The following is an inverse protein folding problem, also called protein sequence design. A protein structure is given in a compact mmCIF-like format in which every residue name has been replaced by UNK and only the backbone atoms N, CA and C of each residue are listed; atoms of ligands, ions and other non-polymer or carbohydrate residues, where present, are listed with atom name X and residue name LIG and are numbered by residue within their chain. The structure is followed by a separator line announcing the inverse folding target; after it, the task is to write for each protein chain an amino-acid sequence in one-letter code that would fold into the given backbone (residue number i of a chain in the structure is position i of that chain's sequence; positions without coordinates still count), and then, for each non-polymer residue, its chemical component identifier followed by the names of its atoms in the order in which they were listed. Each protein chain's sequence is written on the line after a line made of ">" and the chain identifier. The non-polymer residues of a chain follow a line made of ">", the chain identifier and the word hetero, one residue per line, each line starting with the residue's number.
data_IF_922329964944
#
_entry.id   IF_922329964944
#
_cell.length_a   1.000
_cell.length_b   1.000
_cell.length_c   1.000
_cell.angle_alpha   90.00
_cell.angle_beta   90.00
_cell.angle_gamma   90.00
#
_symmetry.space_group_name_H-M   'P 1'
#
loop_
_entity.id
_entity.type
_entity.pdbx_description
1 polymer ?
#
# COMPACT_ATOMS: atom_id res chain seq x y z
N UNK A 1 72.86 -50.20 -37.82
CA UNK A 1 71.67 -51.00 -36.98
C UNK A 1 70.70 -49.75 -36.18
N UNK A 2 69.32 -50.38 -36.18
CA UNK A 2 68.34 -49.85 -35.10
C UNK A 2 68.52 -50.17 -33.79
N UNK A 3 68.20 -49.48 -32.77
CA UNK A 3 66.50 -49.46 -32.75
C UNK A 3 65.80 -48.25 -32.01
N UNK A 4 64.66 -48.14 -32.00
CA UNK A 4 63.81 -47.32 -31.10
C UNK A 4 63.40 -47.91 -29.73
N UNK A 5 63.15 -46.85 -28.75
CA UNK A 5 62.23 -47.00 -27.89
C UNK A 5 61.75 -45.36 -27.31
N UNK A 6 61.03 -44.25 -27.34
CA UNK A 6 59.63 -44.17 -27.13
C UNK A 6 59.42 -44.14 -25.84
N UNK A 7 58.99 -42.90 -25.25
CA UNK A 7 57.48 -42.54 -24.62
C UNK A 7 58.86 -42.07 -23.14
N UNK A 8 58.04 -41.36 -21.84
CA UNK A 8 56.62 -40.78 -22.14
C UNK A 8 56.68 -39.49 -20.76
N UNK A 9 56.59 -38.35 -22.13
CA UNK A 9 56.65 -36.73 -21.84
C UNK A 9 55.16 -36.55 -20.76
N UNK A 10 55.01 -36.99 -19.20
CA UNK A 10 53.47 -36.65 -18.69
C UNK A 10 53.55 -35.45 -18.39
N UNK A 11 52.73 -34.86 -19.32
CA UNK A 11 51.80 -33.73 -19.42
C UNK A 11 50.75 -33.62 -17.80
N UNK A 12 51.37 -32.79 -17.28
CA UNK A 12 50.87 -32.25 -16.38
C UNK A 12 49.17 -31.67 -16.97
N UNK A 13 47.84 -32.22 -16.57
CA UNK A 13 46.82 -31.29 -16.97
C UNK A 13 46.35 -31.31 -16.00
N UNK A 14 46.70 -29.68 -16.25
CA UNK A 14 46.19 -28.84 -15.30
C UNK A 14 44.37 -28.46 -15.20
N UNK A 15 44.26 -29.62 -13.77
CA UNK A 15 42.83 -29.90 -13.39
C UNK A 15 42.35 -28.40 -12.34
N UNK A 16 41.87 -27.33 -13.67
CA UNK A 16 41.29 -26.51 -12.70
C UNK A 16 39.79 -26.25 -13.66
N UNK A 17 38.89 -27.47 -13.03
CA UNK A 17 37.41 -27.11 -13.35
C UNK A 17 36.87 -27.25 -12.07
N UNK A 18 37.29 -27.32 -11.72
CA UNK A 18 35.52 -27.17 -9.89
C UNK A 18 35.55 -25.99 -9.30
N UNK A 19 35.59 -24.37 -9.93
CA UNK A 19 35.43 -23.40 -8.95
C UNK A 19 34.84 -22.42 -10.17
N UNK A 20 33.47 -22.77 -10.64
CA UNK A 20 32.26 -22.08 -11.61
C UNK A 20 31.22 -21.88 -10.56
N UNK A 21 30.95 -22.52 -9.54
CA UNK A 21 29.86 -23.09 -8.72
C UNK A 21 29.62 -22.44 -7.88
N UNK A 22 30.53 -22.18 -6.88
CA UNK A 22 30.27 -21.11 -5.62
C UNK A 22 30.33 -19.99 -6.23
N UNK A 23 31.34 -19.42 -7.06
CA UNK A 23 31.15 -17.99 -7.93
C UNK A 23 29.91 -17.36 -8.11
N UNK A 24 28.83 -18.48 -9.01
CA UNK A 24 27.52 -17.90 -9.55
C UNK A 24 26.38 -17.40 -8.61
N UNK A 25 26.63 -18.56 -7.37
CA UNK A 25 25.60 -18.52 -6.18
C UNK A 25 25.94 -17.65 -5.47
N UNK A 26 27.49 -16.97 -5.02
CA UNK A 26 27.67 -16.06 -4.38
C UNK A 26 27.55 -14.92 -4.72
N UNK A 27 27.77 -14.28 -6.07
CA UNK A 27 27.27 -13.73 -7.00
C UNK A 27 25.33 -13.07 -6.57
N UNK A 28 24.73 -14.22 -7.14
CA UNK A 28 23.48 -14.17 -6.85
C UNK A 28 22.98 -14.23 -5.33
N UNK A 29 23.51 -14.35 -4.32
CA UNK A 29 23.46 -13.73 -2.64
C UNK A 29 23.74 -12.75 -2.92
N UNK A 30 25.11 -11.99 -3.26
CA UNK A 30 25.41 -10.83 -2.90
C UNK A 30 24.14 -9.72 -4.01
N UNK A 31 23.45 -10.11 -4.99
CA UNK A 31 22.68 -9.51 -5.45
C UNK A 31 21.13 -8.88 -4.72
N UNK A 32 21.23 -10.31 -3.85
CA UNK A 32 19.34 -10.12 -2.92
C UNK A 32 20.13 -9.36 -1.86
N UNK A 33 21.41 -9.36 -1.35
CA UNK A 33 21.58 -8.67 -0.31
C UNK A 33 21.30 -6.83 -0.77
N UNK A 34 21.95 -6.72 -1.64
CA UNK A 34 22.06 -5.69 -2.01
C UNK A 34 20.57 -4.89 -2.69
N UNK A 35 20.19 -5.99 -3.00
CA UNK A 35 18.59 -5.57 -3.64
C UNK A 35 17.50 -5.25 -2.01
N UNK A 36 17.97 -6.32 -0.72
CA UNK A 36 16.83 -5.85 -0.06
C UNK A 36 17.48 -4.68 1.16
N UNK A 37 18.84 -4.00 0.68
CA UNK A 37 19.16 -3.24 1.45
C UNK A 37 19.02 -1.88 1.11
N UNK A 38 18.48 -1.42 -0.70
CA UNK A 38 18.28 -1.21 -1.33
C UNK A 38 16.53 -0.76 -0.81
N UNK A 39 16.14 -1.82 -1.29
CA UNK A 39 14.59 -1.79 -0.29
C UNK A 39 14.30 -0.98 0.79
N UNK A 40 14.87 -1.66 1.68
CA UNK A 40 15.64 -0.73 3.19
C UNK A 40 15.60 1.22 2.79
N UNK A 41 16.17 1.01 2.61
CA UNK A 41 16.73 2.76 2.14
C UNK A 41 15.38 3.36 1.57
N UNK A 42 14.95 2.69 0.59
CA UNK A 42 13.31 3.61 -0.06
C UNK A 42 12.05 2.93 0.82
N UNK A 43 12.14 2.45 1.71
CA UNK A 43 10.88 2.27 2.83
C UNK A 43 10.57 0.97 2.68
N UNK A 44 11.02 0.18 1.55
CA UNK A 44 9.97 -1.10 1.18
C UNK A 44 9.05 -1.15 -0.14
N UNK A 45 9.25 -0.42 -0.92
CA UNK A 45 8.64 0.31 -1.99
C UNK A 45 9.20 0.02 -3.16
N UNK A 46 10.19 -0.20 -3.35
CA UNK A 46 11.70 -0.02 -4.62
C UNK A 46 10.86 -0.39 -5.94
N UNK A 47 9.40 -1.45 -6.05
CA UNK A 47 8.82 -1.90 -7.55
C UNK A 47 8.37 -0.41 -7.71
N UNK A 48 7.76 0.59 -7.00
CA UNK A 48 6.72 1.81 -7.87
C UNK A 48 8.08 2.51 -8.17
N UNK A 49 9.31 3.09 -7.35
CA UNK A 49 10.59 3.47 -7.96
C UNK A 49 10.95 3.40 -9.50
N UNK A 50 11.02 1.72 -9.59
CA UNK A 50 11.55 1.10 -10.41
C UNK A 50 10.47 1.33 -12.11
N UNK A 51 9.01 1.32 -11.59
CA UNK A 51 7.93 1.38 -12.65
C UNK A 51 8.03 2.37 -13.16
N UNK A 52 8.19 3.72 -12.40
CA UNK A 52 8.45 5.19 -12.82
C UNK A 52 10.00 4.96 -13.26
N UNK A 53 11.06 4.38 -13.18
CA UNK A 53 12.58 4.73 -13.59
C UNK A 53 11.91 4.23 -15.06
N UNK A 54 11.20 2.87 -15.50
CA UNK A 54 11.65 2.38 -16.55
C UNK A 54 9.99 3.05 -17.75
N UNK A 55 9.27 3.61 -16.98
CA UNK A 55 8.34 4.35 -17.90
C UNK A 55 8.92 5.48 -18.51
N UNK A 56 10.22 5.92 -18.74
CA UNK A 56 11.00 7.20 -18.66
C UNK A 56 10.89 7.01 -20.18
N UNK A 57 10.97 7.93 -21.15
CA UNK A 57 11.14 7.85 -22.43
C UNK A 57 11.88 8.62 -23.32
N UNK A 58 12.61 9.35 -24.01
CA UNK A 58 12.97 10.01 -25.17
C UNK A 58 13.97 10.80 -24.24
N UNK A 59 13.36 12.19 -24.34
CA UNK A 59 14.68 13.32 -23.47
C UNK A 59 14.65 13.03 -21.84
N UNK A 60 13.46 13.01 -21.12
CA UNK A 60 13.67 12.64 -19.83
C UNK A 60 14.62 11.40 -19.35
N UNK A 61 14.72 10.31 -20.55
CA UNK A 61 15.96 8.96 -19.76
C UNK A 61 16.84 9.61 -20.17
N UNK A 62 17.04 10.20 -21.05
CA UNK A 62 18.47 10.63 -21.82
C UNK A 62 19.05 11.47 -20.68
N UNK A 63 18.16 12.51 -19.94
CA UNK A 63 18.62 13.56 -18.98
C UNK A 63 19.47 12.50 -17.20
N UNK A 64 18.40 11.83 -17.31
CA UNK A 64 19.22 10.94 -16.58
C UNK A 64 20.41 10.16 -16.68
N UNK A 65 20.88 9.59 -18.12
CA UNK A 65 21.91 9.14 -18.45
C UNK A 65 23.14 9.55 -18.49
N UNK A 66 22.97 11.27 -18.89
CA UNK A 66 23.57 12.16 -18.80
C UNK A 66 24.55 12.44 -17.29
N UNK A 67 22.95 12.54 -16.89
CA UNK A 67 23.95 12.44 -15.00
C UNK A 67 24.38 11.13 -14.40
N UNK A 68 23.85 10.05 -15.18
CA UNK A 68 24.82 9.18 -14.57
C UNK A 68 26.07 9.07 -14.85
N UNK A 69 26.46 9.35 -16.43
CA UNK A 69 27.70 9.04 -16.77
C UNK A 69 28.37 10.15 -16.68
N UNK A 70 27.77 11.62 -15.96
CA UNK A 70 28.99 12.42 -15.27
C UNK A 70 29.21 12.01 -13.80
N UNK A 71 28.51 11.53 -13.55
CA UNK A 71 28.63 10.94 -11.35
C UNK A 71 29.61 9.51 -11.87
N UNK A 72 29.92 8.50 -12.90
CA UNK A 72 30.03 7.28 -12.21
C UNK A 72 30.78 7.21 -13.54
N UNK A 73 30.85 7.73 -14.95
CA UNK A 73 31.81 7.38 -15.91
C UNK A 73 31.25 6.86 -16.96
N UNK A 74 31.65 6.91 -18.11
CA UNK A 74 31.36 6.77 -19.49
C UNK A 74 31.02 5.13 -19.64
N UNK A 75 32.19 4.08 -18.96
CA UNK A 75 31.95 3.19 -19.15
C UNK A 75 30.49 2.41 -18.83
N UNK A 76 30.42 2.71 -17.77
CA UNK A 76 28.76 2.74 -16.62
C UNK A 76 27.67 3.01 -17.38
N UNK A 77 28.18 4.07 -17.89
CA UNK A 77 27.03 4.76 -18.51
C UNK A 77 26.65 3.93 -19.79
N UNK A 78 27.55 3.37 -20.53
CA UNK A 78 27.18 2.33 -22.34
C UNK A 78 26.40 1.37 -21.52
N UNK A 79 27.34 1.15 -19.80
CA UNK A 79 26.37 -0.45 -19.83
C UNK A 79 24.87 0.09 -19.49
N UNK A 80 24.62 0.73 -19.02
CA UNK A 80 23.27 1.01 -18.47
C UNK A 80 22.58 1.58 -19.65
N UNK A 81 23.23 1.66 -20.82
CA UNK A 81 21.93 2.40 -21.76
C UNK A 81 22.07 0.94 -22.78
N UNK A 82 22.39 -0.22 -23.05
CA UNK A 82 22.59 -0.98 -23.42
C UNK A 82 21.44 -2.37 -22.80
N UNK A 83 21.82 -2.27 -21.26
CA UNK A 83 21.18 -2.98 -20.68
C UNK A 83 19.65 -2.86 -19.70
N UNK A 84 19.22 -1.31 -20.41
CA UNK A 84 17.99 -0.82 -19.95
C UNK A 84 16.55 -1.43 -20.59
N UNK A 85 16.89 -1.62 -22.00
CA UNK A 85 15.90 -2.66 -22.57
C UNK A 85 15.45 -3.92 -21.78
N UNK A 86 16.56 -4.52 -21.25
CA UNK A 86 16.74 -6.18 -20.94
C UNK A 86 16.27 -5.61 -19.42
N UNK A 87 16.47 -4.71 -18.60
CA UNK A 87 15.86 -4.49 -17.36
C UNK A 87 14.36 -3.88 -17.60
N UNK A 88 14.08 -3.32 -18.40
CA UNK A 88 12.61 -2.63 -18.31
C UNK A 88 11.82 -3.91 -18.66
N UNK A 89 12.53 -4.66 -19.61
CA UNK A 89 11.34 -5.99 -20.42
C UNK A 89 11.63 -7.41 -18.98
N UNK A 90 12.53 -7.45 -18.07
CA UNK A 90 12.53 -8.26 -16.99
C UNK A 90 13.73 -9.03 -17.51
N UNK A 91 14.12 -9.24 -18.72
CA UNK A 91 15.01 -10.00 -19.33
C UNK A 91 16.24 -10.60 -18.74
N UNK A 92 16.88 -9.20 -17.60
CA UNK A 92 18.14 -8.92 -17.05
C UNK A 92 17.53 -8.37 -15.48
N UNK A 93 18.19 -9.00 -15.00
CA UNK A 93 18.06 -8.27 -13.34
C UNK A 93 19.01 -7.27 -13.17
N UNK A 94 18.24 -5.99 -13.08
CA UNK A 94 19.52 -4.90 -12.41
C UNK A 94 20.38 -5.52 -11.28
N UNK A 95 21.45 -5.01 -11.00
CA UNK A 95 22.16 -5.51 -9.89
C UNK A 95 22.41 -4.30 -8.56
N UNK A 96 21.83 -4.63 -7.71
CA UNK A 96 21.98 -3.86 -7.12
C UNK A 96 22.86 -2.67 -6.29
N UNK A 97 24.11 -2.79 -6.93
CA UNK A 97 24.91 -1.25 -6.84
C UNK A 97 24.75 -0.78 -8.30
N UNK A 98 23.93 -0.77 -9.32
CA UNK A 98 23.59 -0.39 -10.43
C UNK A 98 22.01 0.85 -10.18
N UNK A 99 21.75 -0.42 -9.27
CA UNK A 99 20.00 0.29 -8.69
C UNK A 99 20.20 1.41 -7.90
N UNK A 100 21.28 1.05 -6.88
CA UNK A 100 21.62 1.79 -6.14
C UNK A 100 21.88 3.57 -6.64
N UNK A 101 22.66 3.44 -7.38
CA UNK A 101 23.49 4.80 -7.84
C UNK A 101 22.38 5.05 -9.04
N UNK A 102 21.39 4.84 -9.81
CA UNK A 102 20.32 4.98 -10.22
C UNK A 102 19.34 5.95 -9.63
N UNK A 103 19.17 4.78 -8.51
CA UNK A 103 17.96 5.74 -7.66
C UNK A 103 18.40 6.59 -7.05
N UNK A 104 19.58 7.45 -6.68
CA UNK A 104 20.19 7.81 -6.04
C UNK A 104 20.03 9.24 -6.75
N UNK A 105 19.94 9.63 -8.26
CA UNK A 105 19.69 10.27 -9.23
C UNK A 105 18.22 10.57 -9.39
N UNK A 106 17.47 9.96 -9.16
CA UNK A 106 16.59 10.08 -9.61
C UNK A 106 15.62 11.56 -9.01
N UNK A 107 15.45 11.23 -7.83
CA UNK A 107 14.90 12.44 -7.16
C UNK A 107 14.49 13.84 -7.84
N UNK A 108 15.82 14.44 -8.16
CA UNK A 108 15.72 15.56 -8.99
C UNK A 108 14.97 15.98 -9.85
N UNK A 109 14.93 14.60 -10.73
CA UNK A 109 13.95 14.84 -12.20
C UNK A 109 12.86 13.82 -12.06
N UNK A 110 12.40 13.82 -10.73
CA UNK A 110 10.65 13.70 -10.62
C UNK A 110 9.75 14.46 -10.35
N UNK A 111 8.99 14.76 -11.38
CA UNK A 111 7.96 15.60 -10.93
C UNK A 111 7.11 15.38 -9.89
N UNK A 112 6.79 16.83 -9.36
CA UNK A 112 6.35 16.38 -7.71
C UNK A 112 5.04 15.36 -7.39
N UNK A 113 4.08 15.70 -8.68
CA UNK A 113 2.73 14.75 -8.46
C UNK A 113 3.76 13.22 -8.41
N UNK A 114 4.71 13.04 -9.22
CA UNK A 114 5.25 11.37 -8.95
C UNK A 114 5.75 11.11 -7.21
N UNK A 115 6.40 12.28 -7.24
CA UNK A 115 7.12 12.25 -5.68
C UNK A 115 5.73 11.78 -4.88
N UNK A 116 4.69 12.68 -5.04
CA UNK A 116 3.13 12.45 -4.30
C UNK A 116 3.15 10.71 -4.10
N UNK A 117 2.69 10.57 -5.30
CA UNK A 117 2.41 9.07 -5.48
C UNK A 117 2.93 7.94 -4.66
N UNK A 118 4.18 8.53 -4.68
CA UNK A 118 5.29 7.02 -4.25
C UNK A 118 5.10 7.01 -3.13
N UNK A 119 4.83 8.64 -2.25
CA UNK A 119 4.92 8.34 -1.13
C UNK A 119 3.82 7.90 -0.39
N UNK A 120 2.62 7.97 -0.92
CA UNK A 120 1.15 7.58 -0.54
C UNK A 120 1.23 6.19 -0.70
N UNK A 121 1.60 5.78 -2.03
CA UNK A 121 2.22 4.08 -2.23
C UNK A 121 2.84 3.38 -0.70
N UNK A 122 3.77 4.11 0.39
CA UNK A 122 4.32 3.45 1.27
C UNK A 122 3.22 3.48 2.85
N UNK A 123 2.40 5.08 2.27
CA UNK A 123 1.65 5.14 3.60
C UNK A 123 0.97 3.92 3.76
N UNK A 124 -0.07 3.65 2.40
CA UNK A 124 -0.72 2.14 2.76
C UNK A 124 -0.27 1.00 3.31
N UNK A 125 1.06 1.04 3.51
CA UNK A 125 1.82 -0.40 3.89
C UNK A 125 2.09 -0.12 5.51
N UNK A 126 2.46 1.19 5.69
CA UNK A 126 2.94 1.24 7.34
C UNK A 126 2.09 2.36 8.23
N UNK A 127 1.21 2.80 7.66
CA UNK A 127 0.51 3.32 8.12
C UNK A 127 -0.55 2.54 9.70
N UNK A 128 -0.83 3.24 10.93
CA UNK A 128 -1.78 2.76 11.97
C UNK A 128 -3.05 2.22 11.11
N UNK A 129 -3.07 1.22 12.17
CA UNK A 129 -4.38 0.23 12.08
C UNK A 129 -4.79 0.36 13.30
N UNK A 130 -5.54 1.57 13.01
CA UNK A 130 -7.03 1.54 14.27
C UNK A 130 -8.28 1.84 13.74
N UNK A 131 -9.71 1.25 14.93
CA UNK A 131 -11.13 0.69 14.24
C UNK A 131 -11.50 1.22 15.31
N UNK A 132 -12.53 2.59 14.93
CA UNK A 132 -13.18 2.83 16.08
C UNK A 132 -14.53 2.70 15.75
N UNK A 133 -15.79 2.91 16.45
CA UNK A 133 -17.40 2.75 15.84
C UNK A 133 -18.11 3.63 16.94
N UNK A 134 -18.75 4.04 15.72
CA UNK A 134 -19.92 5.28 16.83
C UNK A 134 -21.21 4.66 16.36
N UNK A 135 -22.29 4.24 17.25
CA UNK A 135 -23.56 3.66 17.39
C UNK A 135 -24.47 5.18 17.54
N UNK A 136 -25.45 5.29 16.76
CA UNK A 136 -25.96 5.98 16.71
C UNK A 136 -27.48 5.36 16.88
N UNK A 137 -28.73 5.44 17.42
CA UNK A 137 -29.99 4.97 17.34
C UNK A 137 -30.52 6.15 15.63
N UNK A 138 -32.17 5.46 15.45
CA UNK A 138 -32.49 5.99 14.51
C UNK A 138 -33.43 7.37 14.51
N UNK A 139 -33.47 7.84 15.99
CA UNK A 139 -34.03 8.93 15.97
C UNK A 139 -33.35 9.79 16.21
N UNK A 140 -31.73 9.59 16.24
CA UNK A 140 -30.68 10.88 16.44
C UNK A 140 -30.61 11.63 15.11
N UNK A 141 -30.31 12.79 15.59
CA UNK A 141 -30.60 13.95 14.26
C UNK A 141 -28.74 13.24 13.15
N UNK A 142 -29.50 13.70 11.99
CA UNK A 142 -28.24 13.21 10.86
C UNK A 142 -27.39 14.30 11.22
N UNK A 143 -27.13 15.64 11.78
CA UNK A 143 -26.40 16.83 11.79
C UNK A 143 -25.66 15.99 13.48
N UNK A 144 -26.73 15.56 14.18
CA UNK A 144 -25.63 15.43 15.61
C UNK A 144 -24.51 13.92 15.68
N UNK A 145 -25.51 13.15 14.55
CA UNK A 145 -24.24 11.76 13.67
C UNK A 145 -23.16 12.22 13.12
N UNK A 146 -23.26 13.64 12.09
CA UNK A 146 -22.15 14.02 11.37
C UNK A 146 -20.90 14.96 12.18
N UNK A 147 -21.52 15.91 13.52
CA UNK A 147 -21.23 16.35 14.21
C UNK A 147 -19.68 15.53 15.15
N UNK A 148 -20.89 14.14 15.95
CA UNK A 148 -20.07 13.66 16.21
C UNK A 148 -18.53 12.02 15.51
N UNK A 149 -19.18 12.51 14.31
CA UNK A 149 -18.29 11.62 12.93
C UNK A 149 -17.06 12.77 12.90
N UNK A 150 -17.59 13.98 12.95
CA UNK A 150 -16.43 14.83 12.47
C UNK A 150 -15.40 15.09 13.54
N UNK A 151 -15.72 15.33 15.08
CA UNK A 151 -15.25 14.58 16.05
C UNK A 151 -13.80 13.86 16.02
N UNK A 152 -15.10 12.14 15.95
CA UNK A 152 -13.99 11.29 15.98
C UNK A 152 -13.02 11.07 14.88
N UNK A 153 -13.48 11.64 13.70
CA UNK A 153 -12.38 11.67 12.64
C UNK A 153 -10.96 12.86 13.15
N UNK A 154 -11.44 14.16 13.52
CA UNK A 154 -10.28 14.67 14.20
C UNK A 154 -9.71 14.53 15.43
N UNK A 155 -10.56 13.41 15.86
CA UNK A 155 -9.44 12.71 17.08
C UNK A 155 -8.63 11.67 16.73
N UNK A 156 -9.26 11.20 15.29
CA UNK A 156 -7.94 9.95 14.74
C UNK A 156 -6.43 10.63 14.90
N UNK A 157 -5.77 9.43 15.53
CA UNK A 157 -3.97 10.11 15.72
C UNK A 157 -3.76 11.02 14.64
N UNK A 158 -3.72 12.27 14.81
CA UNK A 158 -2.84 13.45 13.90
C UNK A 158 -1.32 13.24 14.72
N UNK A 159 -0.68 12.70 15.62
CA UNK A 159 0.53 12.87 16.40
C UNK A 159 1.23 11.36 16.29
N UNK A 160 1.36 11.19 14.92
CA UNK A 160 1.80 9.86 13.69
C UNK A 160 3.51 10.42 14.41
N UNK A 161 4.16 9.67 14.86
CA UNK A 161 5.29 9.60 14.90
C UNK A 161 5.46 8.84 13.29
N UNK A 162 6.16 9.76 12.20
CA UNK A 162 6.52 9.42 11.03
C UNK A 162 7.33 7.88 11.32
N UNK A 163 6.94 6.64 10.80
CA UNK A 163 7.82 5.56 10.68
C UNK A 163 8.98 5.55 10.06
N UNK A 164 10.05 4.92 10.81
CA UNK A 164 11.36 5.10 9.81
C UNK A 164 11.12 4.97 8.87
N UNK A 165 10.72 3.86 7.75
CA UNK A 165 10.65 3.25 6.38
C UNK A 165 10.23 4.64 5.15
N UNK A 166 8.93 5.39 6.18
CA UNK A 166 8.60 6.67 5.56
C UNK A 166 9.27 7.96 5.48
N UNK A 167 10.22 8.26 6.55
CA UNK A 167 11.24 8.79 7.45
C UNK A 167 12.21 8.77 6.00
N UNK A 168 12.78 7.77 6.08
CA UNK A 168 13.76 7.33 4.50
C UNK A 168 12.80 7.81 3.20
N UNK A 169 12.17 7.18 2.88
CA UNK A 169 11.53 7.72 1.72
C UNK A 169 11.23 8.72 1.19
N UNK A 170 11.25 9.92 2.24
CA UNK A 170 10.65 11.22 2.26
C UNK A 170 12.70 11.88 2.52
N UNK A 171 12.89 11.38 3.06
CA UNK A 171 14.50 12.36 2.77
C UNK A 171 15.24 11.78 1.45
N UNK A 172 14.83 10.59 1.12
CA UNK A 172 15.43 10.14 -0.47
C UNK A 172 14.75 11.02 -1.29
N UNK A 173 13.37 11.39 -1.67
CA UNK A 173 12.11 11.82 -2.78
C UNK A 173 12.82 13.43 -2.42
N UNK A 174 13.30 13.69 -1.42
CA UNK A 174 13.78 15.43 -1.11
C UNK A 174 14.91 15.88 -1.66
N UNK A 175 15.73 14.72 -1.83
CA UNK A 175 17.06 15.29 -2.16
C UNK A 175 17.62 15.79 -0.75
N UNK A 176 17.23 15.24 0.51
CA UNK A 176 17.60 16.39 1.55
C UNK A 176 17.48 17.43 1.78
N UNK A 177 15.91 17.95 0.53
CA UNK A 177 15.45 19.04 0.71
C UNK A 177 14.24 19.65 1.89
N UNK A 178 14.68 20.13 2.92
CA UNK A 178 14.05 20.35 3.83
C UNK A 178 12.43 21.37 3.44
N UNK A 179 12.37 21.56 2.50
CA UNK A 179 11.54 22.65 2.34
C UNK A 179 10.36 21.39 1.19
N UNK A 180 10.94 20.76 0.23
CA UNK A 180 10.17 20.02 -0.45
C UNK A 180 9.78 18.70 0.37
N UNK A 181 10.42 18.38 1.38
CA UNK A 181 9.96 17.39 2.81
C UNK A 181 8.70 18.02 3.49
N UNK A 182 8.58 19.26 3.91
CA UNK A 182 7.64 19.66 4.60
C UNK A 182 6.26 19.97 4.17
N UNK A 183 6.65 20.36 2.29
CA UNK A 183 5.26 20.56 1.68
C UNK A 183 4.76 18.88 1.48
N UNK A 184 5.51 18.06 0.92
CA UNK A 184 4.98 16.87 1.03
C UNK A 184 4.46 15.98 2.07
N UNK A 185 4.81 16.37 3.45
CA UNK A 185 4.03 16.01 4.79
C UNK A 185 2.20 17.01 4.46
N UNK A 186 3.10 18.17 4.31
CA UNK A 186 1.70 18.60 4.92
C UNK A 186 1.00 18.53 3.97
N UNK A 187 0.54 18.47 2.64
CA UNK A 187 -0.38 17.98 1.67
C UNK A 187 -0.89 16.82 1.80
N UNK A 188 -0.23 15.63 2.19
CA UNK A 188 -0.92 14.20 2.90
C UNK A 188 -1.93 14.31 3.25
N UNK A 189 -1.25 15.63 4.47
CA UNK A 189 -2.39 15.17 5.84
C UNK A 189 -3.48 16.04 5.91
N UNK A 190 -3.44 17.03 4.83
CA UNK A 190 -4.18 17.62 3.96
C UNK A 190 -5.65 16.73 3.34
N UNK A 191 -5.07 16.26 2.11
CA UNK A 191 -5.75 15.34 1.04
C UNK A 191 -6.54 14.07 2.49
N UNK A 192 -5.79 13.64 3.12
CA UNK A 192 -6.60 12.48 3.55
C UNK A 192 -8.01 12.88 4.89
N UNK A 193 -7.34 14.59 5.89
CA UNK A 193 -9.01 14.52 6.28
C UNK A 193 -9.42 15.47 4.84
N UNK A 194 -9.55 15.61 4.23
CA UNK A 194 -10.42 16.41 3.07
C UNK A 194 -10.94 14.96 2.78
N UNK A 195 -10.75 13.89 2.16
CA UNK A 195 -11.66 13.35 1.63
C UNK A 195 -12.40 12.46 2.55
N UNK A 196 -12.26 11.89 3.74
CA UNK A 196 -12.42 11.27 4.53
C UNK A 196 -13.78 12.31 4.95
N UNK A 197 -13.54 13.62 5.10
CA UNK A 197 -14.81 15.04 5.71
C UNK A 197 -16.07 14.38 4.35
N UNK A 198 -16.01 14.87 2.91
CA UNK A 198 -16.15 14.75 1.66
C UNK A 198 -17.18 13.47 1.62
N UNK A 199 -16.31 12.15 1.99
CA UNK A 199 -17.61 10.64 1.26
C UNK A 199 -17.99 11.05 2.79
N UNK A 200 -18.35 11.72 4.04
CA UNK A 200 -19.55 11.20 4.75
C UNK A 200 -20.40 11.84 4.56
N UNK A 201 -20.14 13.42 4.63
CA UNK A 201 -21.06 14.10 4.00
C UNK A 201 -22.13 13.49 2.99
N UNK A 202 -21.68 13.44 2.39
CA UNK A 202 -22.92 12.36 1.12
C UNK A 202 -23.27 11.45 1.52
N UNK A 203 -21.99 10.87 2.11
CA UNK A 203 -22.90 9.04 2.15
C UNK A 203 -23.83 9.12 3.14
N UNK A 204 -23.65 9.83 4.51
CA UNK A 204 -24.38 9.79 5.92
C UNK A 204 -25.76 9.74 5.78
N UNK A 205 -26.20 11.01 5.12
CA UNK A 205 -27.59 11.50 4.70
C UNK A 205 -28.96 10.20 4.21
N UNK A 206 -28.09 9.73 2.90
CA UNK A 206 -28.14 8.74 1.97
C UNK A 206 -28.43 6.75 2.74
N UNK A 207 -27.61 6.62 3.57
CA UNK A 207 -27.62 5.55 4.21
C UNK A 207 -28.81 5.46 5.82
N UNK A 208 -28.56 6.87 6.17
CA UNK A 208 -29.54 7.00 7.40
C UNK A 208 -31.57 6.91 6.35
N UNK A 209 -31.46 7.76 5.69
CA UNK A 209 -33.09 7.68 4.74
C UNK A 209 -33.10 6.28 4.53
N UNK A 210 -32.28 5.30 3.81
CA UNK A 210 -32.23 3.95 3.66
C UNK A 210 -32.57 3.10 5.02
N UNK A 211 -31.92 3.61 5.73
CA UNK A 211 -32.08 2.54 7.00
C UNK A 211 -33.76 2.80 7.61
N UNK A 212 -34.06 4.29 7.21
CA UNK A 212 -35.36 4.70 8.21
C UNK A 212 -36.25 4.17 7.41
N UNK A 213 -36.70 3.81 6.22
CA UNK A 213 -37.66 3.84 4.79
C UNK A 213 -37.61 2.02 4.78
N UNK A 214 -36.33 1.74 4.46
CA UNK A 214 -36.56 0.67 3.57
C UNK A 214 -36.23 -0.87 4.77
N UNK A 215 -35.44 -0.40 5.26
CA UNK A 215 -34.66 -1.26 6.54
C UNK A 215 -35.74 -1.50 7.25
N UNK A 216 -36.44 -0.70 8.00
CA UNK A 216 -36.80 -0.40 9.72
C UNK A 216 -37.43 -1.87 9.94
N UNK A 217 -38.42 -2.64 8.79
CA UNK A 217 -38.90 -4.06 9.10
C UNK A 217 -38.08 -5.44 9.39
N UNK A 218 -36.67 -5.10 8.28
CA UNK A 218 -36.72 -6.30 7.77
C UNK A 218 -34.89 -5.95 8.59
N UNK A 219 -34.34 -5.16 8.77
CA UNK A 219 -32.85 -5.13 9.15
C UNK A 219 -33.32 -4.30 10.53
N UNK A 220 -32.54 -4.71 11.80
CA UNK A 220 -32.35 -4.09 13.16
C UNK A 220 -31.24 -3.20 13.23
N UNK A 221 -30.15 -3.11 12.14
CA UNK A 221 -29.30 -2.67 12.29
C UNK A 221 -28.85 -2.41 10.44
N UNK A 222 -28.24 -1.30 10.30
CA UNK A 222 -27.11 -0.55 9.20
C UNK A 222 -25.51 -0.05 9.78
N UNK A 223 -24.70 -0.77 9.15
CA UNK A 223 -23.47 -0.37 9.36
C UNK A 223 -22.71 0.15 8.05
N UNK A 224 -21.83 1.55 8.43
CA UNK A 224 -21.59 2.09 7.52
C UNK A 224 -19.53 2.35 7.67
N UNK A 225 -18.59 1.83 7.28
CA UNK A 225 -17.49 1.96 7.36
C UNK A 225 -16.53 3.17 6.71
N UNK A 226 -15.81 4.05 7.31
CA UNK A 226 -14.93 4.99 6.56
C UNK A 226 -13.64 4.93 6.87
N UNK A 227 -12.98 4.39 5.44
CA UNK A 227 -11.64 4.12 5.85
C UNK A 227 -10.47 5.25 6.04
N UNK A 228 -9.80 5.63 6.34
CA UNK A 228 -8.88 6.77 6.64
C UNK A 228 -7.62 6.15 6.71
N UNK A 229 -7.10 6.04 5.77
CA UNK A 229 -5.68 4.77 5.55
C UNK A 229 -5.89 3.65 5.36
N UNK A 230 -5.18 3.04 7.07
CA UNK A 230 -5.07 1.67 7.73
C UNK A 230 -6.52 1.94 8.96
N UNK A 231 -6.42 3.21 9.04
CA UNK A 231 -7.92 3.51 10.42
C UNK A 231 -8.92 3.06 9.62
N UNK A 232 -10.22 3.29 10.55
CA UNK A 232 -11.53 3.12 10.01
C UNK A 232 -12.43 3.43 11.16
N UNK A 233 -13.68 4.64 11.04
CA UNK A 233 -14.54 4.56 11.74
C UNK A 233 -15.70 3.87 11.49
N UNK A 234 -16.43 2.96 11.88
CA UNK A 234 -17.30 2.36 11.77
C UNK A 234 -18.97 2.93 12.48
N UNK A 235 -20.30 3.70 11.35
CA UNK A 235 -20.89 4.74 12.22
C UNK A 235 -21.92 3.12 12.14
N UNK A 236 -22.51 3.11 13.27
CA UNK A 236 -23.79 1.83 13.33
C UNK A 236 -24.62 2.61 13.44
N UNK A 237 -26.21 2.38 12.84
CA UNK A 237 -27.22 3.00 13.31
C UNK A 237 -28.08 1.29 13.78
N UNK A 238 -28.64 1.83 15.47
CA UNK A 238 -29.24 0.74 16.07
C UNK A 238 -30.12 1.08 16.75
N UNK A 239 -31.12 0.48 16.68
CA UNK A 239 -32.75 0.51 17.58
C UNK A 239 -33.26 2.28 17.03
N UNK A 240 -33.96 2.47 18.65
CA UNK A 240 -34.79 3.45 18.36
C UNK A 240 -34.76 4.85 19.43
N UNK A 241 -33.63 4.21 19.74
CA UNK A 241 -32.92 5.85 21.21
C UNK A 241 -32.44 6.47 20.39
N UNK A 242 -32.04 7.75 21.56
CA UNK A 242 -31.69 8.81 20.41
C UNK A 242 -30.20 8.89 21.39
N UNK A 243 -29.85 8.04 21.57
CA UNK A 243 -28.37 7.95 22.07
C UNK A 243 -26.79 7.85 20.81
N UNK A 244 -26.26 8.25 20.96
CA UNK A 244 -24.56 8.73 19.82
C UNK A 244 -23.57 8.21 21.33
N UNK A 245 -23.24 7.10 21.12
CA UNK A 245 -21.59 6.56 21.42
C UNK A 245 -20.70 6.40 20.72
N UNK A 246 -19.64 6.83 21.50
CA UNK A 246 -17.84 6.56 20.63
C UNK A 246 -17.35 5.55 21.73
N UNK A 247 -16.90 4.48 20.45
CA UNK A 247 -16.00 3.45 21.43
C UNK A 247 -15.32 2.63 20.20
N UNK A 248 -14.19 2.03 21.17
CA UNK A 248 -13.14 0.85 20.27
C UNK A 248 -13.63 -0.11 19.41
N UNK A 249 -13.43 -0.41 18.42
CA UNK A 249 -14.13 -1.57 17.13
C UNK A 249 -14.63 -2.43 18.13
N UNK A 250 -15.75 -3.02 18.28
CA UNK A 250 -15.56 -4.47 18.94
C UNK A 250 -16.82 -4.96 17.59
N UNK A 251 -16.80 -6.79 17.52
CA UNK A 251 -17.91 -7.21 16.55
C UNK A 251 -18.99 -6.79 17.31
N UNK A 252 -19.53 -6.83 15.91
CA UNK A 252 -21.30 -6.26 16.15
C UNK A 252 -21.86 -7.44 16.88
N UNK A 253 -22.89 -6.99 18.02
CA UNK A 253 -23.88 -8.05 18.86
C UNK A 253 -24.38 -9.06 17.68
N UNK A 254 -24.49 -10.41 18.04
CA UNK A 254 -25.08 -11.48 17.32
C UNK A 254 -26.96 -10.72 17.33
N UNK A 255 -27.51 -10.54 16.79
CA UNK A 255 -28.92 -10.25 16.77
C UNK A 255 -29.20 -11.92 17.66
N UNK A 256 -30.06 -11.37 18.75
CA UNK A 256 -30.67 -12.09 19.80
C UNK A 256 -31.52 -12.80 18.68
N UNK A 257 -32.11 -13.92 18.80
CA UNK A 257 -33.00 -14.91 18.06
C UNK A 257 -33.70 -14.35 18.53
N UNK A 258 -34.93 -13.83 18.09
CA UNK A 258 -36.30 -13.40 17.87
C UNK A 258 -37.22 -14.17 18.71
N UNK A 259 -37.67 -13.94 19.97
CA UNK A 259 -37.98 -15.07 21.19
C UNK A 259 -39.72 -15.40 20.57
N UNK A 260 -39.14 -16.76 20.06
CA UNK A 260 -40.36 -17.11 19.27
C UNK A 260 -41.68 -17.35 20.19
N UNK A 261 -42.76 -16.83 19.28
CA UNK A 261 -44.01 -16.69 20.42
C UNK A 261 -44.02 -18.36 20.52
N UNK A 262 -44.65 -18.49 21.81
CA UNK A 262 -45.10 -19.75 22.63
C UNK A 262 -46.29 -20.51 20.96
N UNK A 263 -45.80 -21.62 20.80
CA UNK A 263 -46.35 -21.71 19.70
C UNK A 263 -47.03 -23.21 20.36
N UNK A 264 -48.48 -23.00 20.77
CA UNK A 264 -49.75 -24.03 20.72
C UNK A 264 -49.81 -24.69 19.02
N UNK A 265 -49.76 -25.77 19.10
CA UNK A 265 -50.23 -27.07 18.20
C UNK A 265 -50.32 -26.46 16.73
N UNK A 266 -49.36 -27.91 16.29
CA UNK A 266 -49.49 -28.08 14.85
C UNK A 266 -49.31 -27.86 13.75
N UNK A 267 -48.89 -28.57 12.34
CA UNK A 267 -49.02 -28.77 11.30
C UNK A 267 -49.71 -27.49 10.36
N UNK A 268 -47.92 -26.51 9.75
CA UNK A 268 -48.03 -27.50 8.69
C UNK A 268 -46.52 -26.49 7.85
N UNK A 269 -46.13 -26.53 6.93
CA UNK A 269 -44.63 -26.56 6.20
C UNK A 269 -44.27 -24.89 6.02
N UNK A 270 -43.05 -24.78 6.12
CA UNK A 270 -42.46 -24.50 5.00
C UNK A 270 -41.25 -23.97 5.67
N UNK A 271 -40.15 -24.38 5.06
CA UNK A 271 -37.88 -24.19 5.79
C UNK A 271 -38.15 -23.29 4.90
N UNK A 272 -38.44 -21.70 5.67
CA UNK A 272 -37.74 -20.73 5.62
C UNK A 272 -36.32 -20.64 6.22
N UNK A 273 -35.68 -20.66 5.17
CA UNK A 273 -34.23 -20.70 5.09
C UNK A 273 -33.90 -19.00 5.66
N UNK A 274 -33.14 -18.36 6.47
CA UNK A 274 -33.39 -17.41 6.44
C UNK A 274 -31.78 -17.14 5.79
N UNK A 275 -31.53 -16.07 4.97
CA UNK A 275 -30.71 -15.49 3.91
C UNK A 275 -30.54 -14.24 4.92
N UNK A 276 -29.41 -14.54 6.15
CA UNK A 276 -28.42 -13.20 6.41
C UNK A 276 -28.33 -12.36 5.28
N UNK A 277 -28.82 -11.50 4.69
CA UNK A 277 -28.44 -10.16 3.93
C UNK A 277 -27.77 -9.28 4.82
N UNK A 278 -26.45 -9.57 5.44
CA UNK A 278 -25.28 -8.44 5.78
C UNK A 278 -25.15 -7.76 4.41
N UNK A 279 -25.82 -6.88 3.97
CA UNK A 279 -25.46 -6.14 3.51
C UNK A 279 -23.78 -5.14 3.60
N UNK A 280 -22.28 -5.85 3.26
CA UNK A 280 -21.29 -5.36 3.49
C UNK A 280 -20.90 -4.35 2.09
N UNK A 281 -21.31 -3.20 2.12
CA UNK A 281 -21.06 -2.26 1.26
C UNK A 281 -19.46 -2.37 1.09
N UNK A 282 -18.67 -2.97 0.76
CA UNK A 282 -17.48 -2.91 0.76
C UNK A 282 -17.07 -2.02 -0.95
N UNK A 283 -16.58 -0.41 -0.57
CA UNK A 283 -16.52 0.15 -1.64
C UNK A 283 -15.20 -0.57 -1.40
N UNK A 284 -15.33 -0.92 -3.27
CA UNK A 284 -13.57 -1.38 -3.81
C UNK A 284 -13.36 0.11 -4.69
N UNK A 285 -12.05 0.52 -4.24
CA UNK A 285 -11.89 1.38 -4.85
C UNK A 285 -10.86 0.89 -5.95
N UNK A 286 -11.63 0.36 -7.17
CA UNK A 286 -11.63 0.03 -8.05
C UNK A 286 -12.54 0.97 -9.31
N UNK A 287 -11.64 2.06 -10.09
CA UNK A 287 -11.93 2.69 -10.99
C UNK A 287 -12.88 4.58 -10.91
N UNK A 288 -11.99 5.34 -10.66
CA UNK A 288 -12.05 6.19 -10.94
C UNK A 288 -10.91 6.78 -11.35
N UNK A 289 -10.49 7.15 -12.34
CA UNK A 289 -9.29 7.54 -13.07
C UNK A 289 -8.27 9.07 -12.53
#
# INVERSE_FOLDING_TARGET
>A
MAYKNSRQQYRRRNSNRYNGRNSSFEAAKKHIEEAEALSEELGGTDRDVKEWFFSLEGEQLEEIFVAYGSEYGNSKLEYARVAFQDWRLGKKKMSGMVAERLFKLLPPYMPLETKYSLVESLWDFVGPKTKRVITAGRQSSIDDILEEVDKEIRSLTTNWMIPTPLTKRFTWLSSNDSEVYQKLLSHLKDQERELGEKTIKQQLPELKEKFETDLSENASRLSYVIDVGRQSVEVRLTGDQNEIKSSNWFPAPRPEPLKQPKSGSSDDFVALKWIGVGVVIACLIAMFG
#
